data_IF_961965960519
#
_entry.id   IF_961965960519
#
_cell.length_a   1.000
_cell.length_b   1.000
_cell.length_c   1.000
_cell.angle_alpha   90.00
_cell.angle_beta   90.00
_cell.angle_gamma   90.00
#
_symmetry.space_group_name_H-M   'P 1'
#
loop_
_entity.id
_entity.type
_entity.pdbx_description
1 polymer ?
#
# COMPACT_ATOMS: atom_id res chain seq x y z
N UNK A 1 -3.11 -19.47 18.21
CA UNK A 1 -2.04 -18.65 17.45
C UNK A 1 -1.29 -20.10 16.94
N UNK A 2 -1.16 -19.52 15.16
CA UNK A 2 -0.63 -20.87 14.52
C UNK A 2 0.45 -20.06 13.19
N UNK A 3 1.51 -21.02 13.69
CA UNK A 3 2.83 -20.64 12.73
C UNK A 3 2.62 -20.15 11.04
N UNK A 4 2.90 -19.85 10.11
CA UNK A 4 2.94 -19.38 8.95
C UNK A 4 3.19 -20.74 8.26
N UNK A 5 2.60 -20.98 6.92
CA UNK A 5 3.14 -22.38 6.60
C UNK A 5 2.46 -21.94 5.26
N UNK A 6 3.44 -22.43 4.21
CA UNK A 6 3.11 -22.86 3.04
C UNK A 6 2.20 -23.96 2.55
N UNK A 7 0.47 -23.59 2.46
CA UNK A 7 -0.46 -24.95 2.01
C UNK A 7 -0.20 -25.20 0.57
N UNK A 8 0.21 -23.93 -0.22
CA UNK A 8 0.46 -24.26 -1.57
C UNK A 8 1.77 -23.95 -1.90
N UNK A 9 2.68 -24.62 -2.75
CA UNK A 9 4.21 -24.44 -3.51
C UNK A 9 3.78 -23.48 -4.80
N UNK A 10 4.92 -22.99 -5.29
CA UNK A 10 4.99 -22.48 -6.97
C UNK A 10 4.61 -23.85 -7.28
N UNK A 11 4.41 -24.10 -8.77
CA UNK A 11 4.98 -25.11 -9.67
C UNK A 11 6.32 -24.49 -10.91
N UNK A 12 7.12 -25.58 -11.00
CA UNK A 12 7.92 -25.16 -12.33
C UNK A 12 7.02 -24.28 -13.53
N UNK A 13 7.25 -23.10 -13.59
CA UNK A 13 6.42 -22.55 -14.91
C UNK A 13 7.46 -22.50 -16.11
N UNK A 14 7.45 -22.72 -17.48
CA UNK A 14 7.96 -22.67 -18.54
C UNK A 14 7.41 -21.61 -19.11
N UNK A 15 8.20 -20.49 -20.05
CA UNK A 15 7.60 -19.84 -20.85
C UNK A 15 8.48 -19.28 -22.03
N UNK A 16 7.95 -18.48 -22.56
CA UNK A 16 8.79 -17.65 -23.34
C UNK A 16 9.59 -16.70 -23.35
N UNK A 17 10.50 -16.46 -23.93
CA UNK A 17 11.31 -15.04 -23.54
C UNK A 17 10.57 -14.19 -23.80
N UNK A 18 10.44 -12.97 -22.79
CA UNK A 18 9.32 -11.70 -22.93
C UNK A 18 8.02 -11.71 -22.65
N UNK A 19 7.80 -12.97 -22.18
CA UNK A 19 6.63 -13.42 -21.81
C UNK A 19 6.07 -13.03 -19.98
N UNK A 20 4.91 -12.91 -19.64
CA UNK A 20 5.18 -12.28 -18.36
C UNK A 20 5.00 -13.71 -17.63
N UNK A 21 5.17 -13.68 -16.37
CA UNK A 21 5.32 -15.06 -15.84
C UNK A 21 4.48 -14.30 -14.41
N UNK A 22 3.47 -15.37 -13.69
CA UNK A 22 2.79 -15.62 -12.75
C UNK A 22 3.14 -16.80 -11.19
N UNK A 23 3.69 -16.48 -10.50
CA UNK A 23 4.06 -17.39 -9.47
C UNK A 23 3.10 -16.55 -8.41
N UNK A 24 2.44 -17.96 -7.77
CA UNK A 24 1.67 -17.59 -6.97
C UNK A 24 1.99 -18.99 -5.64
N UNK A 25 2.01 -18.75 -4.58
CA UNK A 25 1.54 -19.17 -3.08
C UNK A 25 0.92 -19.30 -2.16
N UNK A 26 -0.07 -20.01 -1.77
CA UNK A 26 -1.29 -20.05 -0.24
C UNK A 26 -0.36 -19.99 0.92
N UNK A 27 -0.57 -19.44 1.83
CA UNK A 27 -0.03 -19.45 2.90
C UNK A 27 -1.23 -19.55 4.01
N UNK A 28 -1.04 -20.53 4.95
CA UNK A 28 -2.61 -20.63 6.12
C UNK A 28 -1.13 -20.27 7.40
N UNK A 29 -2.14 -19.90 8.80
CA UNK A 29 -1.47 -19.11 9.79
C UNK A 29 -2.18 -18.38 10.26
N UNK A 30 -1.76 -17.37 11.42
CA UNK A 30 -2.22 -16.29 12.22
C UNK A 30 -1.55 -15.23 11.59
N UNK A 31 -2.41 -14.41 10.82
CA UNK A 31 -1.80 -12.96 10.63
C UNK A 31 -1.06 -12.04 11.28
N UNK A 32 -0.14 -10.89 10.93
CA UNK A 32 0.07 -10.70 9.64
C UNK A 32 1.47 -11.40 9.18
N UNK A 33 1.84 -11.72 7.72
CA UNK A 33 2.34 -12.34 6.92
C UNK A 33 3.30 -11.22 6.61
N UNK A 34 4.92 -11.61 6.71
CA UNK A 34 5.58 -10.95 5.59
C UNK A 34 6.17 -11.67 4.32
N UNK A 35 5.67 -11.96 3.13
CA UNK A 35 6.24 -12.62 2.22
C UNK A 35 7.39 -11.54 1.13
N UNK A 36 8.42 -12.45 1.35
CA UNK A 36 9.70 -11.82 0.20
C UNK A 36 10.17 -13.15 -0.78
N UNK A 37 9.67 -12.46 -2.31
CA UNK A 37 10.75 -13.53 -2.97
C UNK A 37 12.14 -13.37 -3.06
N UNK A 38 13.07 -14.48 -3.29
CA UNK A 38 14.32 -13.86 -3.84
C UNK A 38 14.69 -14.95 -5.12
N UNK A 39 15.71 -14.44 -5.45
CA UNK A 39 15.97 -15.60 -6.75
C UNK A 39 17.85 -15.25 -6.73
N UNK A 40 18.30 -16.08 -6.63
CA UNK A 40 20.22 -16.47 -6.54
C UNK A 40 20.60 -15.71 -5.55
N UNK A 41 19.95 -15.91 -4.45
CA UNK A 41 20.28 -15.12 -2.97
C UNK A 41 19.50 -13.76 -2.93
N UNK A 42 19.17 -13.09 -3.83
CA UNK A 42 18.59 -11.73 -4.25
C UNK A 42 17.49 -11.34 -3.89
N UNK A 43 16.84 -10.88 -3.04
CA UNK A 43 15.44 -10.43 -2.60
C UNK A 43 14.91 -9.57 -3.88
N UNK A 44 13.84 -10.15 -4.48
CA UNK A 44 13.15 -9.64 -5.92
C UNK A 44 12.13 -8.92 -4.81
N UNK A 45 12.58 -7.39 -5.00
CA UNK A 45 12.01 -6.41 -4.79
C UNK A 45 10.68 -6.39 -5.65
N UNK A 46 9.82 -5.78 -5.53
CA UNK A 46 8.41 -4.76 -6.61
C UNK A 46 9.52 -3.54 -7.08
N UNK A 47 9.81 -3.65 -8.22
CA UNK A 47 10.32 -2.66 -9.18
C UNK A 47 9.18 -1.20 -9.02
N UNK A 48 8.07 -1.50 -8.50
CA UNK A 48 7.24 -0.29 -8.34
C UNK A 48 7.69 0.32 -7.18
N UNK A 49 7.67 1.45 -7.32
CA UNK A 49 8.27 2.64 -5.96
C UNK A 49 6.84 3.22 -5.22
N UNK A 50 6.70 2.73 -4.09
CA UNK A 50 5.49 2.75 -3.73
C UNK A 50 5.30 4.52 -3.62
N UNK A 51 4.10 4.50 -3.94
CA UNK A 51 3.62 6.23 -3.68
C UNK A 51 3.30 6.42 -2.07
N UNK A 52 3.93 7.66 -2.47
CA UNK A 52 3.89 8.88 -0.99
C UNK A 52 3.06 9.67 -1.22
N UNK A 53 2.28 9.82 -0.04
CA UNK A 53 1.31 11.58 -0.54
C UNK A 53 1.98 11.84 1.07
N UNK A 54 1.79 13.36 1.08
CA UNK A 54 2.73 14.11 1.98
C UNK A 54 1.10 14.83 2.32
N UNK A 55 0.56 15.40 3.35
CA UNK A 55 -0.09 16.46 4.10
C UNK A 55 0.94 17.03 5.07
N UNK A 56 1.12 18.60 5.00
CA UNK A 56 1.52 19.02 5.57
C UNK A 56 0.49 20.44 6.29
N UNK A 57 0.70 20.48 7.55
CA UNK A 57 -0.34 20.99 8.45
C UNK A 57 0.59 21.97 9.59
N UNK A 58 -0.63 23.16 10.32
CA UNK A 58 0.04 23.80 11.19
C UNK A 58 -0.99 24.10 11.86
N UNK A 59 -0.43 24.28 13.28
CA UNK A 59 -2.02 24.06 14.03
C UNK A 59 -1.54 24.03 15.68
N UNK A 60 -2.46 24.15 16.79
CA UNK A 60 -2.23 23.41 18.02
C UNK A 60 -2.52 22.14 17.93
N UNK A 61 -1.42 21.41 19.05
CA UNK A 61 -1.38 19.86 19.46
C UNK A 61 -2.86 19.68 20.51
N UNK A 62 -3.59 18.55 20.46
CA UNK A 62 -2.90 17.40 19.66
C UNK A 62 -3.30 17.74 17.95
N UNK A 63 -2.99 16.90 17.10
CA UNK A 63 -3.70 17.38 15.88
C UNK A 63 -3.88 15.76 15.55
N UNK A 64 -4.77 15.30 15.27
CA UNK A 64 -5.39 14.32 14.13
C UNK A 64 -5.40 14.56 12.88
N UNK A 65 -4.76 13.40 12.46
CA UNK A 65 -4.59 13.51 10.79
C UNK A 65 -5.36 11.89 10.01
N UNK A 66 -6.35 12.38 9.24
CA UNK A 66 -7.03 11.27 8.51
C UNK A 66 -6.96 11.33 7.31
N UNK A 67 -7.14 9.93 6.44
CA UNK A 67 -6.79 10.26 4.88
C UNK A 67 -8.55 9.69 4.05
N UNK A 68 -9.06 9.89 3.06
CA UNK A 68 -9.87 9.46 2.43
C UNK A 68 -9.06 9.16 1.15
N UNK A 69 -9.91 8.11 0.19
CA UNK A 69 -9.61 8.29 -1.37
C UNK A 69 -11.00 7.64 -1.49
N UNK A 70 -11.93 8.56 -2.63
CA UNK A 70 -13.38 8.54 -3.11
C UNK A 70 -14.69 8.65 -1.91
N UNK A 71 -14.08 9.85 -1.16
CA UNK A 71 -14.72 9.43 0.16
C UNK A 71 -14.88 8.71 1.04
N UNK A 72 -13.97 7.32 1.07
CA UNK A 72 -13.92 6.45 1.86
C UNK A 72 -12.79 6.39 2.38
N UNK A 73 -12.79 6.27 3.76
CA UNK A 73 -12.04 6.38 5.00
C UNK A 73 -10.96 5.18 4.53
N UNK A 74 -9.48 5.54 4.84
CA UNK A 74 -8.23 4.81 4.44
C UNK A 74 -7.79 4.82 6.14
N UNK A 75 -8.35 3.15 6.65
CA UNK A 75 -7.68 2.98 7.91
C UNK A 75 -6.01 2.72 8.29
N UNK A 76 -5.70 2.98 7.19
CA UNK A 76 -4.20 2.59 7.82
C UNK A 76 -3.03 3.56 7.52
N UNK A 77 -3.56 5.24 7.76
CA UNK A 77 -2.79 6.48 7.90
C UNK A 77 -3.47 7.48 8.88
N UNK A 78 -3.42 7.22 9.95
CA UNK A 78 -3.38 8.39 10.73
C UNK A 78 -2.16 9.48 10.67
N UNK A 79 -1.04 9.05 10.13
CA UNK A 79 -0.16 10.01 10.07
C UNK A 79 0.08 10.95 8.81
N UNK A 80 1.12 12.25 9.14
CA UNK A 80 0.46 12.56 8.11
C UNK A 80 1.13 12.36 6.47
N UNK A 81 1.80 11.53 6.61
CA UNK A 81 2.40 10.87 5.12
C UNK A 81 1.75 9.41 5.05
N UNK A 82 1.29 9.14 4.02
CA UNK A 82 0.09 7.85 3.37
C UNK A 82 1.14 6.88 2.56
N UNK A 83 1.53 6.19 2.96
CA UNK A 83 2.65 5.21 2.52
C UNK A 83 1.60 3.75 1.54
N UNK A 84 1.80 4.00 0.34
CA UNK A 84 0.78 2.93 -0.85
C UNK A 84 1.50 1.74 -1.65
N UNK A 85 1.93 0.85 -0.88
CA UNK A 85 3.04 -0.32 -1.33
C UNK A 85 2.14 -0.56 -2.43
N UNK A 86 0.96 -1.16 -2.19
CA UNK A 86 0.44 -1.48 -3.98
C UNK A 86 -0.09 -0.43 -4.94
N UNK A 87 0.98 -0.81 -6.48
CA UNK A 87 0.46 0.34 -7.23
C UNK A 87 0.63 -0.93 -8.68
N UNK A 88 -1.45 -0.68 -8.31
CA UNK A 88 -2.33 -1.28 -9.55
C UNK A 88 -3.19 0.04 -10.07
N UNK A 89 -3.56 -0.05 -11.05
CA UNK A 89 -4.44 1.04 -12.05
C UNK A 89 -5.62 1.53 -10.92
N UNK A 90 -6.01 0.69 -9.63
CA UNK A 90 -6.72 1.11 -8.52
C UNK A 90 -6.25 2.19 -7.71
N UNK A 91 -4.92 2.43 -7.82
CA UNK A 91 -4.53 3.84 -7.07
C UNK A 91 -4.85 5.22 -7.53
N UNK A 92 -5.47 5.05 -8.74
CA UNK A 92 -5.90 6.65 -9.17
C UNK A 92 -7.03 6.85 -8.30
N UNK A 93 -6.99 8.28 -8.28
CA UNK A 93 -8.65 8.72 -7.38
C UNK A 93 -8.10 10.22 -6.92
N UNK A 94 -9.41 10.60 -5.84
CA UNK A 94 -9.29 11.34 -5.40
C UNK A 94 -8.65 11.35 -4.12
N UNK A 95 -7.71 11.78 -3.05
CA UNK A 95 -7.19 12.26 -2.31
C UNK A 95 -7.48 13.26 -1.59
N UNK A 96 -7.94 13.30 -0.10
CA UNK A 96 -8.34 14.02 0.32
C UNK A 96 -7.69 14.07 2.22
N UNK A 97 -6.91 14.54 2.51
CA UNK A 97 -5.83 14.30 3.64
C UNK A 97 -6.79 14.99 4.73
N UNK A 98 -7.69 15.15 6.07
CA UNK A 98 -8.00 16.32 6.67
C UNK A 98 -7.31 16.42 8.29
N UNK A 99 -6.70 17.40 9.05
CA UNK A 99 -5.85 17.45 9.88
C UNK A 99 -7.02 18.53 10.64
N UNK A 100 -7.19 17.52 12.68
CA UNK A 100 -8.49 17.90 13.00
C UNK A 100 -7.24 18.48 14.45
N UNK A 101 -8.31 19.56 15.32
CA UNK A 101 -7.97 19.73 16.77
C UNK A 101 -9.33 19.94 17.16
N UNK A 102 -8.98 20.58 18.66
CA UNK A 102 -10.34 20.77 19.12
C UNK A 102 -10.73 22.34 18.92
N UNK A 103 -10.24 22.89 18.10
CA UNK A 103 -10.51 24.51 17.73
C UNK A 103 -11.46 24.06 15.66
N UNK A 104 -10.80 23.25 15.23
CA UNK A 104 -11.60 22.47 13.94
C UNK A 104 -10.90 21.62 13.20
N UNK A 105 -11.16 21.61 12.12
CA UNK A 105 -10.50 20.43 11.41
C UNK A 105 -10.29 21.62 9.46
N UNK A 106 -9.42 21.61 8.91
CA UNK A 106 -8.89 21.45 7.55
C UNK A 106 -8.62 20.91 6.66
N UNK A 107 -9.06 20.63 5.28
CA UNK A 107 -8.87 19.67 4.68
C UNK A 107 -8.38 20.06 3.02
N UNK A 108 -7.62 19.32 2.83
CA UNK A 108 -6.52 19.27 1.37
C UNK A 108 -7.24 18.15 0.53
N UNK A 109 -7.70 18.30 -0.79
CA UNK A 109 -7.59 17.26 -1.60
C UNK A 109 -7.04 17.15 -3.07
N UNK A 110 -6.74 16.15 -3.99
CA UNK A 110 -6.08 16.44 -5.22
C UNK A 110 -6.00 14.78 -5.81
N UNK A 111 -6.29 15.05 -7.08
CA UNK A 111 -6.36 14.03 -7.88
C UNK A 111 -5.31 13.27 -8.43
N UNK A 112 -5.21 11.95 -7.74
CA UNK A 112 -4.16 11.17 -8.49
C UNK A 112 -4.94 10.80 -10.10
N UNK A 113 -3.69 10.87 -10.98
CA UNK A 113 -3.97 9.81 -12.72
C UNK A 113 -2.69 9.48 -12.83
N UNK A 114 -2.91 8.36 -12.99
CA UNK A 114 -2.11 7.25 -13.69
C UNK A 114 -1.75 7.60 -15.38
N UNK A 115 -0.81 8.23 -15.60
CA UNK A 115 -0.39 8.23 -17.53
C UNK A 115 0.16 6.63 -17.82
N UNK A 116 0.04 5.66 -19.11
CA UNK A 116 0.43 5.16 -19.35
C UNK A 116 1.71 5.20 -19.93
#
# INVERSE_FOLDING_TARGET
VAPPVFSKKPHPVQSLRGSDVHLECELQGTPPFQISWYKDKREIRSSKKPLILECTYSGTPPIRVSWKKNGIKLSQSEKSTLQILQTDKSLAGQYSCSASNAIGTASSTARLILTG
#
